data_IF_276796010922
#
_entry.id   IF_276796010922
#
_cell.length_a   1.000
_cell.length_b   1.000
_cell.length_c   1.000
_cell.angle_alpha   90.00
_cell.angle_beta   90.00
_cell.angle_gamma   90.00
#
_symmetry.space_group_name_H-M   'P 1'
#
loop_
_entity.id
_entity.type
_entity.pdbx_description
1 polymer ?
#
# COMPACT_ATOMS: atom_id res chain seq x y z
N UNK A 1 5.35 -2.96 11.52
CA UNK A 1 5.15 -2.62 10.13
C UNK A 1 4.69 -3.89 8.91
N UNK A 2 5.71 -4.57 8.85
CA UNK A 2 5.43 -5.84 7.73
C UNK A 2 4.60 -6.46 8.17
N UNK A 3 4.24 -6.69 9.70
CA UNK A 3 3.54 -7.60 10.20
C UNK A 3 2.06 -7.59 10.18
N UNK A 4 1.63 -5.57 10.58
CA UNK A 4 0.51 -5.12 10.80
C UNK A 4 0.05 -5.28 9.14
N UNK A 5 1.25 -5.00 8.42
CA UNK A 5 0.55 -4.82 6.85
C UNK A 5 0.10 -6.30 6.28
N UNK A 6 0.76 -7.52 6.47
CA UNK A 6 0.24 -9.01 6.64
C UNK A 6 -1.03 -8.79 7.54
N UNK A 7 -1.48 -8.83 8.66
CA UNK A 7 -2.75 -8.48 8.96
C UNK A 7 -3.74 -7.92 8.26
N UNK A 8 -3.21 -6.95 8.28
CA UNK A 8 -4.64 -5.92 7.38
C UNK A 8 -4.94 -6.45 6.08
N UNK A 9 -3.84 -6.96 5.13
CA UNK A 9 -4.08 -7.41 3.64
C UNK A 9 -4.92 -8.68 4.05
N UNK A 10 -4.45 -9.81 5.09
CA UNK A 10 -5.20 -11.04 5.31
C UNK A 10 -6.89 -10.62 6.01
N UNK A 11 -7.56 -9.65 6.31
CA UNK A 11 -8.25 -9.32 7.18
C UNK A 11 -9.38 -8.69 5.57
N UNK A 12 -8.78 -7.94 4.86
CA UNK A 12 -9.30 -7.48 4.02
C UNK A 12 -9.47 -8.99 2.53
N UNK A 13 -8.85 -9.62 2.89
CA UNK A 13 -9.61 -10.76 1.51
C UNK A 13 -9.71 -12.13 2.20
N UNK A 14 -9.98 -11.99 3.37
CA UNK A 14 -10.67 -13.71 4.66
C UNK A 14 -12.12 -13.59 3.69
N UNK A 15 -13.31 -14.63 3.44
CA UNK A 15 -14.16 -14.79 3.54
C UNK A 15 -15.09 -14.68 4.63
N UNK A 16 -16.02 -14.31 5.06
CA UNK A 16 -16.84 -14.23 6.42
C UNK A 16 -17.50 -15.82 6.48
N UNK A 17 -16.00 -16.16 7.72
CA UNK A 17 -16.80 -17.24 8.89
C UNK A 17 -18.23 -16.68 9.41
N UNK A 18 -19.14 -17.78 8.49
CA UNK A 18 -20.49 -17.09 9.39
C UNK A 18 -21.04 -16.53 8.75
N UNK A 19 -22.10 -17.30 7.55
CA UNK A 19 -23.01 -16.19 6.83
C UNK A 19 -23.81 -17.22 7.01
N UNK A 20 -25.14 -17.64 8.08
CA UNK A 20 -25.88 -18.21 7.69
C UNK A 20 -27.38 -17.34 7.06
N UNK A 21 -27.90 -17.70 5.91
CA UNK A 21 -28.80 -17.08 5.05
C UNK A 21 -29.67 -16.56 5.89
N UNK A 22 -30.18 -15.12 5.42
CA UNK A 22 -31.33 -14.59 5.90
C UNK A 22 -31.82 -13.98 5.26
N UNK A 23 -33.62 -15.07 4.83
CA UNK A 23 -34.75 -14.82 4.31
C UNK A 23 -35.25 -13.35 4.53
N UNK A 24 -36.06 -12.49 3.86
CA UNK A 24 -36.41 -11.53 3.96
C UNK A 24 -38.01 -11.08 4.55
N UNK A 25 -37.78 -10.46 5.81
CA UNK A 25 -38.63 -9.89 6.70
C UNK A 25 -39.31 -8.23 6.50
N UNK A 26 -40.69 -8.27 6.39
CA UNK A 26 -40.91 -6.84 6.01
C UNK A 26 -41.11 -5.24 7.08
N UNK A 27 -41.47 -4.28 6.38
CA UNK A 27 -41.97 -2.92 6.19
C UNK A 27 -42.54 -3.09 8.03
N UNK A 28 -41.74 -1.22 8.26
CA UNK A 28 -42.87 -0.66 9.16
C UNK A 28 -42.32 1.01 8.67
N UNK A 29 -43.54 1.77 8.96
CA UNK A 29 -42.96 3.36 8.47
C UNK A 29 -43.60 4.01 9.99
N UNK A 30 -42.53 5.11 9.57
CA UNK A 30 -43.05 6.50 10.26
C UNK A 30 -41.96 7.65 10.09
N UNK A 31 -43.18 8.55 9.68
CA UNK A 31 -42.73 9.79 9.35
C UNK A 31 -41.67 10.75 10.61
N UNK A 32 -41.28 11.70 9.94
CA UNK A 32 -40.76 13.07 10.75
C UNK A 32 -39.49 13.61 9.95
N UNK A 33 -40.04 14.90 9.22
CA UNK A 33 -39.19 15.77 8.93
C UNK A 33 -37.84 16.34 9.69
N UNK A 34 -36.54 16.80 9.50
CA UNK A 34 -35.63 17.59 9.19
C UNK A 34 -35.04 17.69 8.65
N UNK A 35 -34.56 19.07 7.82
CA UNK A 35 -33.46 18.92 6.98
C UNK A 35 -31.96 19.66 7.34
N UNK A 36 -31.16 18.73 6.97
CA UNK A 36 -29.73 19.13 7.46
C UNK A 36 -29.28 18.69 5.37
N UNK A 37 -29.37 19.87 4.77
CA UNK A 37 -28.23 19.95 3.93
C UNK A 37 -26.91 20.39 4.52
N UNK A 38 -25.69 19.71 4.69
CA UNK A 38 -24.80 20.25 3.94
C UNK A 38 -23.75 19.32 3.82
N UNK A 39 -22.98 18.74 3.03
CA UNK A 39 -21.77 18.45 2.15
C UNK A 39 -21.00 16.83 3.02
N UNK A 40 -21.06 15.81 2.90
CA UNK A 40 -20.65 15.23 3.35
C UNK A 40 -20.21 14.06 2.47
N UNK A 41 -19.22 13.77 1.40
CA UNK A 41 -18.88 13.08 0.67
C UNK A 41 -19.28 11.95 0.15
N UNK A 42 -19.47 11.82 -1.47
CA UNK A 42 -20.08 10.61 -2.20
C UNK A 42 -19.20 9.52 -1.53
N UNK A 43 -20.39 8.39 -1.82
CA UNK A 43 -20.45 6.97 -0.88
C UNK A 43 -19.07 6.26 -1.36
N UNK A 44 -17.88 6.67 -2.04
CA UNK A 44 -16.87 5.94 -2.76
C UNK A 44 -15.95 5.77 -1.93
N UNK A 45 -16.07 6.82 -0.87
CA UNK A 45 -14.75 7.23 -0.05
C UNK A 45 -14.40 6.30 1.29
N UNK A 46 -13.23 5.12 0.41
CA UNK A 46 -13.00 4.23 1.58
C UNK A 46 -11.65 4.33 2.02
N UNK A 47 -11.52 5.57 2.66
CA UNK A 47 -10.08 5.33 3.53
C UNK A 47 -10.59 4.29 4.97
N UNK A 48 -9.55 3.00 4.73
CA UNK A 48 -9.37 2.25 5.94
C UNK A 48 -8.67 3.07 6.93
N UNK A 49 -9.10 3.87 7.50
CA UNK A 49 -8.27 4.50 8.69
C UNK A 49 -9.13 3.63 9.93
N UNK A 50 -7.50 2.60 10.18
CA UNK A 50 -8.04 2.83 12.18
C UNK A 50 -8.73 3.67 13.00
N UNK A 51 -10.05 3.75 13.25
CA UNK A 51 -10.68 4.81 14.11
C UNK A 51 -11.57 3.58 14.59
N UNK A 52 -11.55 3.92 15.99
CA UNK A 52 -12.53 3.39 17.03
C UNK A 52 -13.78 4.57 17.16
N UNK A 53 -14.75 4.91 15.83
CA UNK A 53 -15.62 5.77 15.07
C UNK A 53 -16.67 5.06 16.13
N UNK A 54 -17.14 5.44 17.19
CA UNK A 54 -18.20 4.87 17.82
C UNK A 54 -19.94 5.75 17.26
N UNK A 55 -20.46 5.58 16.44
CA UNK A 55 -21.56 5.99 15.63
C UNK A 55 -22.26 6.37 16.76
N UNK A 56 -22.59 7.41 17.16
CA UNK A 56 -24.18 8.58 17.63
C UNK A 56 -25.15 7.83 17.26
N UNK A 57 -25.52 7.10 16.02
CA UNK A 57 -26.75 6.84 15.79
C UNK A 57 -26.30 5.10 16.05
N UNK A 58 -27.42 4.90 16.65
CA UNK A 58 -27.82 3.02 17.25
C UNK A 58 -28.13 2.59 15.67
N UNK A 59 -27.74 2.43 14.41
CA UNK A 59 -27.92 1.69 13.35
C UNK A 59 -26.45 0.37 13.74
N UNK A 60 -26.67 -0.56 13.40
CA UNK A 60 -25.74 -1.38 13.39
C UNK A 60 -24.32 -1.33 12.46
N UNK A 61 -23.43 -0.69 12.11
CA UNK A 61 -22.56 -0.28 11.01
C UNK A 61 -22.32 -1.49 10.53
N UNK A 62 -22.94 -1.58 9.21
CA UNK A 62 -23.10 -2.72 8.47
C UNK A 62 -21.54 -3.03 8.08
N UNK A 63 -20.60 -3.94 8.33
CA UNK A 63 -19.32 -4.20 7.81
C UNK A 63 -19.25 -3.64 7.15
N UNK A 64 -18.79 -2.94 6.29
CA UNK A 64 -18.37 -2.44 4.85
C UNK A 64 -17.47 -3.05 4.36
N UNK A 65 -17.43 -4.27 3.55
CA UNK A 65 -16.10 -4.83 3.20
C UNK A 65 -15.49 -4.12 2.31
N UNK A 66 -14.44 -3.23 2.82
CA UNK A 66 -13.73 -2.30 1.52
C UNK A 66 -12.63 -3.33 0.33
N UNK A 67 -12.84 -3.37 -0.29
CA UNK A 67 -12.17 -4.16 -1.60
C UNK A 67 -10.90 -3.51 -1.27
N UNK A 68 -9.92 -3.87 -0.97
CA UNK A 68 -8.10 -3.43 -1.32
C UNK A 68 -8.02 -3.32 -3.35
N UNK A 69 -8.10 -1.65 -3.19
CA UNK A 69 -7.93 -1.55 -4.60
C UNK A 69 -6.00 -1.12 -4.99
N UNK A 70 -5.58 -1.33 -3.99
CA UNK A 70 -3.98 -0.61 -3.74
C UNK A 70 -3.02 -0.31 -2.56
N UNK A 71 -1.94 -0.34 -2.28
CA UNK A 71 -1.67 -0.13 -1.59
C UNK A 71 -0.43 0.69 -1.59
N UNK A 72 -0.37 1.79 -0.65
CA UNK A 72 0.91 2.56 -0.57
C UNK A 72 2.22 2.32 0.19
N UNK A 73 3.64 2.15 -0.32
CA UNK A 73 4.48 1.59 0.68
C UNK A 73 4.73 0.44 0.32
N UNK A 74 5.71 -0.18 1.00
CA UNK A 74 6.45 0.69 2.70
C UNK A 74 7.15 1.71 2.29
N UNK A 75 8.03 2.08 3.02
CA UNK A 75 9.57 2.63 3.01
C UNK A 75 11.00 1.92 2.72
N UNK A 76 11.47 0.64 2.71
CA UNK A 76 12.27 0.04 2.75
C UNK A 76 11.74 -0.90 1.46
N UNK A 77 13.09 -0.83 0.79
CA UNK A 77 12.59 -1.66 -0.46
C UNK A 77 12.91 -3.12 -0.42
N UNK A 78 13.82 -3.73 0.65
CA UNK A 78 13.79 -4.64 1.22
C UNK A 78 12.27 -5.64 1.48
N UNK A 79 11.52 -4.59 2.21
CA UNK A 79 10.13 -5.16 2.53
C UNK A 79 9.07 -4.69 1.72
N UNK A 80 9.87 -3.72 0.52
CA UNK A 80 8.45 -3.72 -0.34
C UNK A 80 8.86 -4.50 -1.63
N UNK A 81 10.24 -5.02 -1.66
CA UNK A 81 9.86 -6.32 -2.42
C UNK A 81 9.54 -7.50 -1.74
N UNK A 82 9.01 -7.90 -0.37
CA UNK A 82 8.39 -9.14 0.20
C UNK A 82 6.49 -8.93 0.46
N UNK A 83 6.07 -7.70 0.40
CA UNK A 83 5.11 -7.00 0.11
C UNK A 83 4.87 -6.90 -1.40
N UNK A 84 5.39 -6.79 -2.02
CA UNK A 84 4.79 -6.95 -3.73
C UNK A 84 5.14 -8.37 -4.31
N UNK A 85 5.43 -9.39 -3.65
CA UNK A 85 5.24 -10.98 -3.93
C UNK A 85 3.97 -11.73 -3.49
N UNK A 86 3.48 -11.15 -2.68
CA UNK A 86 2.11 -11.18 -2.60
C UNK A 86 0.88 -10.39 -2.89
N UNK A 87 1.48 -9.26 -3.03
CA UNK A 87 0.26 -8.80 -3.83
C UNK A 87 -0.08 -8.79 -5.33
N UNK A 88 1.43 -8.84 -5.65
CA UNK A 88 0.93 -9.45 -7.38
C UNK A 88 -0.01 -10.37 -7.73
N UNK A 89 0.14 -11.61 -6.60
CA UNK A 89 -0.74 -12.91 -6.71
C UNK A 89 -2.27 -12.62 -7.28
N UNK A 90 -2.72 -11.13 -6.57
CA UNK A 90 -3.70 -10.34 -6.63
C UNK A 90 -3.73 -9.88 -7.68
N UNK A 91 -3.11 -9.38 -8.28
CA UNK A 91 -2.71 -8.01 -9.15
C UNK A 91 -3.42 -7.03 -8.86
N UNK A 92 -3.00 -6.69 -6.89
CA UNK A 92 -2.92 -5.13 -6.24
C UNK A 92 -2.45 -4.45 -7.00
N UNK A 93 -2.28 -3.19 -7.30
CA UNK A 93 -1.24 -2.57 -7.66
C UNK A 93 -0.29 -2.01 -5.91
N UNK A 94 0.85 -1.38 -5.84
CA UNK A 94 1.16 -1.24 -4.96
C UNK A 94 2.49 0.12 -5.91
N UNK A 95 2.74 1.31 -4.48
CA UNK A 95 2.95 2.18 -5.22
C UNK A 95 4.04 2.48 -3.49
N UNK A 96 5.04 2.82 -4.50
CA UNK A 96 6.56 3.13 -3.02
C UNK A 96 6.95 4.95 -3.52
N UNK A 97 7.11 5.20 -2.35
CA UNK A 97 7.38 6.15 -2.27
C UNK A 97 8.57 6.88 -1.59
N UNK A 98 9.52 5.44 -1.36
CA UNK A 98 10.64 5.80 -0.49
C UNK A 98 11.73 4.53 -1.03
N UNK A 99 11.23 3.91 -2.25
CA UNK A 99 11.97 2.03 -2.45
C UNK A 99 12.25 2.40 -3.84
N UNK A 100 13.70 2.52 -3.46
CA UNK A 100 14.51 3.17 -5.38
C UNK A 100 15.50 2.04 -5.32
N UNK A 101 15.71 0.82 -4.84
CA UNK A 101 16.34 -0.45 -5.39
C UNK A 101 16.10 -0.59 -6.94
N UNK A 102 17.09 -1.18 -7.23
CA UNK A 102 17.02 -1.75 -9.01
C UNK A 102 16.17 -2.64 -9.09
N UNK A 103 16.41 -3.67 -8.25
CA UNK A 103 15.54 -4.77 -7.90
C UNK A 103 13.72 -4.59 -8.43
N UNK A 104 13.40 -3.85 -8.05
CA UNK A 104 11.95 -3.52 -7.88
C UNK A 104 11.05 -2.81 -9.37
N UNK A 105 12.44 -2.46 -10.74
CA UNK A 105 12.33 -1.69 -11.58
C UNK A 105 11.83 -2.91 -12.55
N UNK A 106 12.51 -3.86 -12.48
CA UNK A 106 12.04 -4.75 -13.10
C UNK A 106 10.33 -5.59 -13.63
N UNK A 107 10.01 -4.92 -14.77
CA UNK A 107 8.46 -5.45 -14.82
C UNK A 107 8.30 -6.91 -15.09
N UNK A 108 9.11 -7.39 -15.59
CA UNK A 108 9.05 -9.20 -15.93
C UNK A 108 8.33 -9.75 -14.82
N UNK A 109 9.13 -9.25 -13.81
CA UNK A 109 9.15 -10.05 -12.23
C UNK A 109 7.80 -9.31 -11.04
N UNK A 110 8.14 -7.45 -11.65
CA UNK A 110 7.08 -6.78 -10.39
C UNK A 110 6.38 -6.20 -11.66
N UNK A 111 5.36 -6.21 -11.86
CA UNK A 111 4.23 -6.06 -12.66
C UNK A 111 3.55 -4.51 -12.47
N UNK A 112 2.76 -5.21 -11.23
CA UNK A 112 1.73 -4.41 -10.70
C UNK A 112 2.56 -3.44 -9.45
N UNK A 113 3.75 -3.44 -9.17
CA UNK A 113 4.62 -2.51 -8.89
C UNK A 113 5.19 -1.23 -9.30
N UNK A 114 4.76 0.26 -8.93
CA UNK A 114 4.98 1.35 -8.96
C UNK A 114 6.18 2.56 -8.22
N UNK A 115 7.04 3.19 -8.43
CA UNK A 115 6.67 4.12 -7.58
C UNK A 115 7.20 5.62 -7.94
N UNK A 116 7.28 6.62 -7.24
CA UNK A 116 7.24 8.28 -7.32
C UNK A 116 8.64 8.44 -7.44
N UNK A 117 9.80 7.95 -7.33
CA UNK A 117 10.92 8.13 -6.44
C UNK A 117 11.74 7.30 -8.20
N UNK A 118 12.84 8.03 -8.50
CA UNK A 118 13.80 7.19 -9.73
C UNK A 118 14.76 5.90 -9.25
N UNK A 119 15.42 5.25 -9.82
CA UNK A 119 15.86 4.45 -9.58
C UNK A 119 17.39 4.45 -8.72
N UNK A 120 18.05 3.91 -8.33
CA UNK A 120 19.23 3.66 -7.56
C UNK A 120 20.20 4.03 -8.58
N UNK A 121 20.23 3.41 -9.58
CA UNK A 121 20.94 3.26 -10.82
C UNK A 121 21.15 4.64 -10.99
N UNK A 122 20.52 6.16 -11.06
CA UNK A 122 20.63 7.05 -11.75
C UNK A 122 21.68 8.00 -10.77
N UNK A 123 21.57 7.27 -9.46
CA UNK A 123 22.57 8.34 -8.33
C UNK A 123 24.31 7.29 -8.27
N UNK A 124 23.45 6.41 -8.58
CA UNK A 124 25.12 5.20 -8.57
C UNK A 124 25.66 5.89 -9.55
N UNK A 125 25.27 6.32 -11.34
CA UNK A 125 25.35 6.46 -12.54
C UNK A 125 26.27 8.26 -12.01
N UNK A 126 25.62 8.94 -11.44
CA UNK A 126 26.25 10.25 -10.26
C UNK A 126 27.29 10.24 -9.88
N UNK A 127 27.47 9.07 -8.77
CA UNK A 127 28.62 9.37 -8.38
C UNK A 127 29.97 8.78 -9.14
N UNK A 128 29.49 7.83 -9.67
CA UNK A 128 30.39 7.20 -10.64
C UNK A 128 31.38 8.68 -11.18
N UNK A 129 30.30 9.44 -12.26
CA UNK A 129 30.85 10.72 -13.26
C UNK A 129 31.65 11.83 -12.34
N UNK A 130 31.22 12.14 -10.58
CA UNK A 130 31.75 12.90 -9.71
C UNK A 130 33.32 12.12 -9.18
N UNK A 131 33.25 10.89 -9.60
CA UNK A 131 34.84 9.55 -8.92
C UNK A 131 35.29 10.09 -10.52
N UNK A 132 35.25 10.22 -11.90
CA UNK A 132 35.81 10.67 -13.01
C UNK A 132 36.12 12.28 -12.88
N UNK A 133 35.25 13.01 -12.94
CA UNK A 133 35.41 14.06 -12.79
C UNK A 133 36.58 14.79 -12.03
N UNK A 134 37.21 14.46 -10.53
CA UNK A 134 37.85 14.68 -9.59
C UNK A 134 39.14 13.45 -10.14
N UNK A 135 39.37 13.17 -10.90
CA UNK A 135 40.23 11.72 -11.15
C UNK A 135 40.26 11.27 -10.01
N UNK A 136 39.71 10.63 -9.09
CA UNK A 136 40.21 9.78 -7.80
C UNK A 136 40.62 8.11 -8.18
N UNK A 137 41.39 7.75 -8.54
CA UNK A 137 42.04 6.26 -8.29
C UNK A 137 41.79 5.17 -7.22
N UNK A 138 41.28 6.00 -6.36
CA UNK A 138 41.13 4.99 -5.02
C UNK A 138 40.05 5.41 -4.01
N UNK A 139 39.40 4.58 -4.44
CA UNK A 139 37.75 4.99 -3.53
C UNK A 139 37.46 3.62 -2.67
N UNK A 140 36.83 3.08 -1.42
CA UNK A 140 36.07 2.59 -0.69
C UNK A 140 34.76 2.65 -1.13
N UNK A 141 33.91 1.74 -1.36
CA UNK A 141 32.44 1.60 -1.07
C UNK A 141 32.13 0.86 0.30
N UNK A 142 31.05 1.57 0.79
CA UNK A 142 30.33 1.03 2.06
C UNK A 142 28.72 0.89 1.90
N UNK A 143 28.27 0.01 1.53
CA UNK A 143 26.97 -0.33 1.36
C UNK A 143 26.38 -0.55 2.97
N UNK A 144 24.95 -0.78 2.97
CA UNK A 144 24.11 -1.68 3.80
C UNK A 144 23.60 -2.87 3.29
N UNK A 145 23.82 -3.83 4.27
CA UNK A 145 23.35 -5.38 3.75
C UNK A 145 22.22 -5.59 3.43
N UNK A 146 21.02 -4.59 2.59
CA UNK A 146 19.58 -4.66 2.28
C UNK A 146 20.12 -4.51 0.62
N UNK A 147 18.77 -5.10 0.02
CA UNK A 147 18.09 -4.50 -1.49
C UNK A 147 18.53 -3.17 -1.69
N UNK A 148 18.84 -2.14 -0.80
CA UNK A 148 18.74 -1.18 -1.58
C UNK A 148 20.53 -0.71 -1.38
N UNK A 149 21.15 -1.05 -0.65
CA UNK A 149 22.52 -0.76 -0.30
C UNK A 149 23.30 -1.68 -1.71
N UNK A 150 22.92 -3.22 -2.06
CA UNK A 150 23.35 -4.30 -2.58
C UNK A 150 23.26 -3.39 -4.08
N UNK A 151 22.08 -2.88 -4.77
CA UNK A 151 21.74 -3.03 -5.34
C UNK A 151 22.38 -1.31 -6.00
N UNK A 152 22.72 -0.59 -5.38
CA UNK A 152 23.01 0.62 -5.83
C UNK A 152 25.09 0.23 -6.02
N UNK A 153 25.61 -0.47 -5.39
CA UNK A 153 26.86 -1.33 -5.02
C UNK A 153 27.44 -1.77 -6.15
N UNK A 154 25.87 -2.75 -6.90
CA UNK A 154 26.34 -3.37 -8.39
C UNK A 154 25.97 -2.96 -9.34
#
# INVERSE_FOLDING_TARGET
ALQQSIELIRDSISPPSGSTVATPRKDLKSNGTMNVRNNLLPDDTCLAVNQNITSKYGKPVSKYRSTLIGVIGPGSSSVALQVQNLLQLFAIPQIGYSTTSKDLSDKARYSSFMRVVPSDYYQAQVMVDLVRQFNWTYVSAINTDENYGQSGIQ
#
